data_IF_838718847025
#
_entry.id   IF_838718847025
#
_cell.length_a   1.000
_cell.length_b   1.000
_cell.length_c   1.000
_cell.angle_alpha   90.00
_cell.angle_beta   90.00
_cell.angle_gamma   90.00
#
_symmetry.space_group_name_H-M   'P 1'
#
loop_
_entity.id
_entity.type
_entity.pdbx_description
1 polymer ?
#
# COMPACT_ATOMS: atom_id res chain seq x y z
N UNK A 1 -46.72 64.77 27.90
CA UNK A 1 -47.41 64.68 27.11
C UNK A 1 -46.55 63.84 25.95
N UNK A 2 -47.36 62.69 25.53
CA UNK A 2 -46.89 62.25 24.22
C UNK A 2 -47.61 62.28 23.15
N UNK A 3 -47.17 62.31 21.95
CA UNK A 3 -47.89 62.92 20.60
C UNK A 3 -49.13 61.04 20.43
N UNK A 4 -49.80 61.49 20.00
CA UNK A 4 -50.82 60.50 18.85
C UNK A 4 -50.46 60.92 17.74
N UNK A 5 -50.33 59.67 17.10
CA UNK A 5 -50.77 59.74 15.66
C UNK A 5 -50.92 58.11 14.98
N UNK A 6 -52.16 57.92 14.71
CA UNK A 6 -53.11 56.64 14.05
C UNK A 6 -52.56 55.97 13.18
N UNK A 7 -53.04 54.80 12.59
CA UNK A 7 -52.72 53.70 12.40
C UNK A 7 -53.14 53.67 11.05
N UNK A 8 -52.05 52.68 9.56
CA UNK A 8 -52.41 52.11 9.20
C UNK A 8 -52.75 50.69 8.83
N UNK A 9 -53.98 50.28 8.45
CA UNK A 9 -54.89 49.38 7.96
C UNK A 9 -55.05 49.27 6.50
N UNK A 10 -54.06 48.41 5.90
CA UNK A 10 -54.00 47.88 4.64
C UNK A 10 -53.58 45.99 4.26
N UNK A 11 -54.46 45.62 4.72
CA UNK A 11 -54.66 43.97 4.19
C UNK A 11 -54.70 43.90 2.67
N UNK A 12 -54.02 43.19 2.03
CA UNK A 12 -54.24 42.86 0.52
C UNK A 12 -54.06 41.27 0.30
N UNK A 13 -54.53 40.67 -0.53
CA UNK A 13 -55.70 39.55 -0.35
C UNK A 13 -54.73 37.89 -0.32
N UNK A 14 -55.46 36.87 0.02
CA UNK A 14 -54.85 35.47 -0.43
C UNK A 14 -53.60 35.33 -1.57
N UNK A 15 -52.70 34.56 -1.57
CA UNK A 15 -52.37 33.99 -2.43
C UNK A 15 -53.12 33.07 -3.10
N UNK A 16 -53.02 33.85 -4.58
CA UNK A 16 -53.42 32.73 -5.74
C UNK A 16 -52.07 31.87 -6.17
N UNK A 17 -52.47 30.05 -5.83
CA UNK A 17 -51.72 28.99 -6.17
C UNK A 17 -51.36 29.42 -7.64
N UNK A 18 -49.56 29.61 -7.62
CA UNK A 18 -48.74 29.58 -8.58
C UNK A 18 -48.23 28.45 -8.76
N UNK A 19 -48.37 27.19 -10.12
CA UNK A 19 -47.68 26.20 -10.35
C UNK A 19 -46.62 26.53 -10.55
N UNK A 20 -45.15 26.32 -10.09
CA UNK A 20 -44.07 26.54 -10.00
C UNK A 20 -43.66 25.17 -11.27
N UNK A 21 -43.04 25.19 -12.56
CA UNK A 21 -42.95 24.39 -13.57
C UNK A 21 -41.50 24.01 -12.55
N UNK A 22 -41.28 22.55 -12.25
CA UNK A 22 -39.89 22.00 -11.81
C UNK A 22 -38.92 22.42 -12.61
N UNK A 23 -37.72 23.34 -12.33
CA UNK A 23 -37.36 23.66 -13.73
C UNK A 23 -36.48 22.51 -13.53
N UNK A 24 -36.22 21.43 -14.35
CA UNK A 24 -35.08 20.36 -14.80
C UNK A 24 -33.50 20.70 -15.08
N UNK A 25 -32.66 21.27 -14.19
CA UNK A 25 -31.56 21.36 -14.54
C UNK A 25 -30.71 20.25 -15.28
N UNK A 26 -30.55 20.66 -16.83
CA UNK A 26 -29.79 20.08 -17.12
C UNK A 26 -28.39 19.92 -16.62
N UNK A 27 -27.83 18.71 -17.04
CA UNK A 27 -26.35 18.82 -16.28
C UNK A 27 -25.46 19.64 -17.37
N UNK A 28 -24.43 20.34 -16.80
CA UNK A 28 -23.91 20.90 -17.38
C UNK A 28 -22.16 19.73 -18.25
N UNK A 29 -21.85 20.39 -19.16
CA UNK A 29 -20.92 19.37 -19.76
C UNK A 29 -19.73 19.27 -18.72
N UNK A 30 -19.37 20.01 -17.90
CA UNK A 30 -18.39 20.20 -16.40
C UNK A 30 -18.87 18.44 -15.94
N UNK A 31 -19.64 18.05 -15.57
CA UNK A 31 -20.30 16.95 -14.21
C UNK A 31 -19.88 15.97 -14.81
N UNK A 32 -19.78 15.42 -16.38
CA UNK A 32 -19.92 14.15 -16.81
C UNK A 32 -18.16 13.51 -16.40
N UNK A 33 -17.24 14.66 -16.41
CA UNK A 33 -15.83 14.36 -16.29
C UNK A 33 -15.59 13.81 -14.95
N UNK A 34 -16.38 14.58 -13.79
CA UNK A 34 -16.52 13.15 -12.29
C UNK A 34 -17.24 12.30 -12.34
N UNK A 35 -17.77 11.72 -13.19
CA UNK A 35 -17.98 10.27 -13.14
C UNK A 35 -17.07 9.43 -13.81
N UNK A 36 -16.09 9.81 -15.00
CA UNK A 36 -14.78 9.16 -15.10
C UNK A 36 -14.27 8.19 -14.21
N UNK A 37 -14.04 9.29 -13.24
CA UNK A 37 -13.24 8.28 -12.68
C UNK A 37 -14.24 7.39 -11.30
N UNK A 38 -15.46 7.53 -11.00
CA UNK A 38 -16.42 6.61 -10.73
C UNK A 38 -16.52 5.19 -11.64
N UNK A 39 -16.22 5.73 -12.69
CA UNK A 39 -16.64 4.50 -13.99
C UNK A 39 -15.44 3.66 -13.99
N UNK A 40 -14.58 4.06 -13.41
CA UNK A 40 -12.96 3.53 -13.88
C UNK A 40 -12.96 2.77 -12.19
N UNK A 41 -13.65 3.60 -11.44
CA UNK A 41 -13.21 2.45 -9.73
C UNK A 41 -14.34 1.57 -9.77
N UNK A 42 -15.75 1.60 -10.31
CA UNK A 42 -16.82 0.60 -10.78
C UNK A 42 -16.38 -0.43 -11.56
N UNK A 43 -15.37 -0.03 -12.15
CA UNK A 43 -14.77 -0.85 -13.47
C UNK A 43 -13.56 -1.89 -12.59
N UNK A 44 -12.78 -0.99 -11.66
CA UNK A 44 -11.71 -2.03 -10.82
C UNK A 44 -12.82 -2.77 -10.02
N UNK A 45 -13.12 -2.33 -9.41
CA UNK A 45 -14.55 -2.95 -7.99
C UNK A 45 -14.91 -4.16 -8.45
N UNK A 46 -15.80 -4.52 -10.10
CA UNK A 46 -15.99 -4.86 -10.54
C UNK A 46 -14.96 -6.27 -11.13
N UNK A 47 -13.58 -6.19 -11.19
CA UNK A 47 -13.12 -6.74 -11.56
C UNK A 47 -12.56 -7.91 -10.62
N UNK A 48 -12.62 -7.10 -8.83
CA UNK A 48 -12.29 -7.95 -7.66
C UNK A 48 -13.83 -8.34 -7.41
N UNK A 49 -14.59 -8.26 -7.90
CA UNK A 49 -16.06 -9.01 -7.23
C UNK A 49 -16.16 -10.33 -7.58
N UNK A 50 -15.06 -10.78 -8.79
CA UNK A 50 -15.57 -12.08 -9.72
C UNK A 50 -15.13 -13.28 -8.30
N UNK A 51 -15.56 -13.56 -7.22
CA UNK A 51 -16.12 -14.50 -6.54
C UNK A 51 -16.93 -15.52 -6.58
N UNK A 52 -16.65 -17.02 -7.01
CA UNK A 52 -17.85 -18.09 -7.31
C UNK A 52 -18.32 -17.92 -5.90
N UNK A 53 -19.53 -17.57 -5.30
CA UNK A 53 -20.48 -17.95 -3.99
C UNK A 53 -21.22 -19.15 -4.06
N UNK A 54 -20.66 -19.97 -3.79
CA UNK A 54 -20.78 -21.40 -3.58
C UNK A 54 -20.92 -21.45 -1.77
N UNK A 55 -21.96 -20.93 -1.13
CA UNK A 55 -22.34 -20.76 -0.24
C UNK A 55 -23.47 -21.44 -0.09
N UNK A 56 -24.24 -22.70 -0.41
CA UNK A 56 -25.11 -23.67 -0.06
C UNK A 56 -25.05 -23.98 1.54
N UNK A 57 -25.47 -22.81 2.31
CA UNK A 57 -25.75 -22.60 3.53
C UNK A 57 -26.51 -23.67 4.01
N UNK A 58 -25.68 -25.18 4.62
CA UNK A 58 -26.37 -26.31 5.18
C UNK A 58 -26.29 -26.03 6.67
N UNK A 59 -27.75 -26.61 6.90
CA UNK A 59 -28.37 -26.90 8.02
C UNK A 59 -27.45 -28.00 9.47
N UNK A 60 -27.25 -28.00 10.03
CA UNK A 60 -26.39 -28.81 11.52
C UNK A 60 -27.40 -30.44 10.76
N UNK A 61 -28.38 -30.77 10.62
CA UNK A 61 -28.94 -32.16 10.55
C UNK A 61 -28.99 -32.13 9.13
N UNK A 62 -27.96 -32.34 8.15
CA UNK A 62 -28.15 -33.23 6.89
C UNK A 62 -26.79 -33.68 6.66
N UNK A 63 -25.63 -33.61 7.48
CA UNK A 63 -24.58 -34.38 7.50
C UNK A 63 -24.78 -36.13 7.94
N UNK A 64 -24.98 -36.97 7.57
CA UNK A 64 -25.34 -38.00 7.88
C UNK A 64 -25.27 -38.91 6.33
N UNK A 65 -23.67 -39.53 6.59
CA UNK A 65 -23.36 -40.73 5.83
C UNK A 65 -22.41 -40.09 4.27
N UNK A 66 -21.78 -40.49 4.10
CA UNK A 66 -20.56 -40.86 3.10
C UNK A 66 -19.09 -40.52 3.53
N UNK A 67 -18.08 -41.72 3.73
CA UNK A 67 -16.75 -41.68 4.26
C UNK A 67 -15.95 -40.75 3.35
N UNK A 68 -15.59 -39.60 3.53
CA UNK A 68 -14.31 -38.79 2.78
C UNK A 68 -14.20 -37.81 4.12
N UNK A 69 -12.84 -38.12 4.38
CA UNK A 69 -12.06 -37.38 5.23
C UNK A 69 -12.14 -35.74 4.80
N UNK A 70 -12.86 -34.75 6.18
CA UNK A 70 -13.53 -33.34 5.73
C UNK A 70 -11.58 -32.39 5.77
N UNK A 71 -11.27 -32.80 4.73
CA UNK A 71 -9.99 -31.93 4.00
C UNK A 71 -10.29 -30.53 4.74
N UNK A 72 -9.93 -30.13 6.20
CA UNK A 72 -9.91 -28.43 6.80
C UNK A 72 -9.63 -27.89 5.56
N UNK A 73 -10.45 -26.14 5.42
CA UNK A 73 -10.30 -25.49 4.94
C UNK A 73 -9.06 -24.90 5.19
N UNK A 74 -8.04 -25.31 5.84
CA UNK A 74 -6.90 -24.77 6.60
C UNK A 74 -5.11 -25.66 6.08
N UNK A 75 -5.99 -26.43 4.44
CA UNK A 75 -4.40 -26.52 4.13
C UNK A 75 -3.91 -25.07 3.38
N UNK A 76 -3.74 -24.22 4.12
CA UNK A 76 -3.11 -22.89 3.46
C UNK A 76 -1.51 -23.34 3.34
N UNK A 77 -1.48 -23.29 1.71
CA UNK A 77 -0.24 -23.95 0.99
C UNK A 77 1.06 -23.29 2.23
N UNK A 78 1.91 -24.44 2.70
CA UNK A 78 2.50 -23.87 3.52
C UNK A 78 3.98 -23.37 3.35
N UNK A 79 3.62 -22.82 1.79
CA UNK A 79 4.80 -21.97 0.81
C UNK A 79 3.97 -20.24 1.07
N UNK A 80 3.22 -19.86 1.46
CA UNK A 80 2.62 -18.52 2.06
C UNK A 80 2.51 -18.02 3.23
N UNK A 81 2.79 -17.34 3.52
CA UNK A 81 3.03 -16.23 4.97
C UNK A 81 1.98 -15.20 5.36
N UNK A 82 0.65 -15.81 5.84
CA UNK A 82 -0.49 -15.32 5.98
C UNK A 82 -0.16 -14.36 7.65
N UNK A 83 1.07 -14.07 7.80
CA UNK A 83 1.39 -13.06 8.85
C UNK A 83 2.26 -11.98 8.12
N UNK A 84 2.41 -11.72 7.62
CA UNK A 84 3.47 -10.70 6.59
C UNK A 84 4.27 -9.86 7.46
N UNK A 85 5.14 -9.92 7.86
CA UNK A 85 5.90 -8.52 8.97
C UNK A 85 6.07 -7.39 7.57
N UNK A 86 5.57 -6.08 7.57
CA UNK A 86 5.99 -5.12 6.57
C UNK A 86 6.71 -4.08 8.12
N UNK A 87 8.01 -3.56 6.95
CA UNK A 87 8.55 -2.39 8.04
C UNK A 87 8.18 -0.61 7.77
N UNK A 88 7.86 0.01 8.70
CA UNK A 88 7.01 1.54 8.58
C UNK A 88 8.91 1.98 9.02
N UNK A 89 9.18 3.01 7.89
CA UNK A 89 10.15 3.83 8.02
C UNK A 89 9.47 4.83 9.18
N UNK A 90 10.46 5.46 9.95
CA UNK A 90 9.75 6.65 10.24
C UNK A 90 10.36 7.98 9.38
N UNK A 91 9.38 8.88 9.91
CA UNK A 91 9.54 10.44 9.66
C UNK A 91 10.22 11.42 10.43
N UNK A 92 11.21 11.90 10.12
CA UNK A 92 12.12 12.99 10.79
C UNK A 92 11.40 13.91 11.50
N UNK A 93 11.67 14.12 12.81
CA UNK A 93 10.61 15.20 13.37
C UNK A 93 9.29 13.98 14.55
N UNK A 94 8.77 15.33 15.63
CA UNK A 94 8.03 14.48 16.30
C UNK A 94 6.64 13.94 15.95
N UNK A 95 6.51 14.53 14.97
CA UNK A 95 5.04 14.53 14.21
C UNK A 95 4.06 15.53 14.82
N UNK A 96 4.75 16.66 15.47
CA UNK A 96 3.87 17.65 16.25
C UNK A 96 4.16 19.24 16.14
N UNK A 97 5.54 19.54 14.87
CA UNK A 97 6.02 20.42 14.55
C UNK A 97 6.88 21.08 15.39
N UNK A 98 7.40 19.96 16.69
CA UNK A 98 8.22 20.36 17.24
C UNK A 98 7.58 20.81 18.48
N UNK A 99 6.20 20.35 19.08
CA UNK A 99 5.61 21.31 20.05
C UNK A 99 5.83 19.94 21.37
N UNK A 100 5.98 18.65 20.65
CA UNK A 100 6.33 17.69 21.71
C UNK A 100 7.55 17.06 21.92
N UNK A 101 8.77 17.26 20.68
CA UNK A 101 10.38 17.44 20.85
C UNK A 101 10.70 18.43 19.55
N UNK A 102 11.77 19.14 20.01
CA UNK A 102 12.55 19.89 19.09
C UNK A 102 13.92 19.26 19.16
N UNK A 103 14.17 17.99 19.14
CA UNK A 103 15.07 17.35 19.03
C UNK A 103 15.43 17.17 17.26
N UNK A 104 16.76 17.24 16.46
CA UNK A 104 16.62 17.20 15.59
C UNK A 104 17.15 15.50 15.23
N UNK A 105 17.09 15.09 15.85
CA UNK A 105 17.10 13.57 15.68
C UNK A 105 15.66 12.76 16.40
N UNK A 106 14.52 13.39 16.20
CA UNK A 106 13.68 12.76 16.47
C UNK A 106 12.96 12.17 15.26
N UNK A 107 12.34 11.30 15.56
CA UNK A 107 11.73 10.11 14.71
C UNK A 107 10.40 9.73 14.94
N UNK A 108 9.42 9.61 14.12
CA UNK A 108 7.97 9.30 14.61
C UNK A 108 7.90 8.72 13.55
N UNK A 109 6.36 7.98 13.83
CA UNK A 109 5.13 7.20 13.41
C UNK A 109 4.66 7.47 13.24
N UNK A 110 3.28 8.35 12.46
CA UNK A 110 1.77 8.17 11.89
C UNK A 110 1.16 6.90 12.71
N UNK A 111 0.36 6.83 13.62
CA UNK A 111 -0.47 5.70 13.92
C UNK A 111 -1.30 5.64 13.25
N UNK A 112 -1.48 6.46 12.23
CA UNK A 112 -2.71 6.25 10.56
C UNK A 112 -1.43 5.20 9.87
N UNK A 113 -0.08 5.05 9.77
CA UNK A 113 0.13 3.74 8.55
C UNK A 113 0.10 2.58 10.00
N UNK A 114 0.59 2.58 10.35
CA UNK A 114 0.34 1.37 11.72
C UNK A 114 -1.01 1.01 11.72
N UNK A 115 -1.70 1.07 12.18
CA UNK A 115 -3.43 0.62 11.32
C UNK A 115 -3.72 0.04 10.68
N UNK A 116 -2.55 1.29 9.28
CA UNK A 116 -3.23 0.52 7.83
C UNK A 116 -2.51 -0.72 7.23
N UNK A 117 -1.81 -1.15 7.72
CA UNK A 117 -0.82 -2.28 7.95
C UNK A 117 -1.24 -3.24 8.55
N UNK A 118 -1.61 -2.80 9.99
CA UNK A 118 -2.24 -3.84 10.55
C UNK A 118 -3.66 -4.38 10.55
N UNK A 119 -4.52 -3.36 10.24
CA UNK A 119 -6.14 -3.70 9.05
C UNK A 119 -6.05 -4.71 8.36
N UNK A 120 -4.56 -4.74 7.86
CA UNK A 120 -4.66 -5.88 6.21
C UNK A 120 -4.37 -6.89 6.91
N UNK A 121 -3.71 -7.42 8.27
CA UNK A 121 -3.40 -8.72 8.94
C UNK A 121 -1.84 -8.83 8.83
N UNK A 122 -1.22 -7.72 8.80
CA UNK A 122 0.08 -7.83 9.09
C UNK A 122 0.72 -7.16 10.35
N UNK A 123 1.74 -7.78 10.51
CA UNK A 123 2.52 -7.02 11.89
C UNK A 123 3.40 -6.03 11.54
N UNK A 124 3.90 -5.20 11.98
CA UNK A 124 4.51 -3.61 11.92
C UNK A 124 6.35 -3.73 12.55
N UNK A 125 6.72 -4.04 11.70
CA UNK A 125 8.59 -3.53 12.58
C UNK A 125 8.98 -2.09 12.16
N UNK A 126 9.16 -1.15 13.25
CA UNK A 126 9.70 -0.02 13.19
C UNK A 126 11.01 0.04 12.22
N UNK A 127 11.03 0.88 11.33
CA UNK A 127 12.52 1.04 10.54
C UNK A 127 12.88 2.55 10.69
N UNK A 128 13.60 2.95 11.78
CA UNK A 128 14.14 4.44 12.60
C UNK A 128 15.18 4.85 11.62
N UNK A 129 14.62 6.14 10.50
CA UNK A 129 15.01 6.76 9.99
C UNK A 129 16.83 6.96 9.75
N UNK A 130 17.17 7.39 11.39
CA UNK A 130 18.47 8.15 11.96
C UNK A 130 19.30 6.55 12.67
N UNK A 131 18.78 5.31 12.52
CA UNK A 131 19.94 4.66 12.99
C UNK A 131 20.69 3.65 12.31
N UNK A 132 21.98 3.59 12.69
CA UNK A 132 23.11 3.01 11.79
C UNK A 132 22.56 2.32 10.58
N UNK A 133 22.93 2.45 9.61
CA UNK A 133 22.97 2.28 8.29
C UNK A 133 22.68 0.65 8.09
N UNK A 134 23.84 0.17 8.58
CA UNK A 134 23.58 -1.68 9.34
C UNK A 134 22.72 -2.18 9.78
N UNK A 135 22.43 -1.68 10.72
CA UNK A 135 21.18 -2.00 11.90
C UNK A 135 19.86 -1.95 10.90
N UNK A 136 19.54 -0.56 9.97
CA UNK A 136 18.53 -0.73 9.12
C UNK A 136 18.83 -1.94 8.42
N UNK A 137 19.67 -1.95 7.51
CA UNK A 137 19.53 -2.91 6.58
C UNK A 137 19.27 -3.99 7.21
N UNK A 138 19.81 -4.53 8.29
CA UNK A 138 19.44 -5.94 9.08
C UNK A 138 17.92 -6.05 9.28
N UNK A 139 17.57 -4.76 9.91
CA UNK A 139 16.03 -4.97 10.45
C UNK A 139 15.07 -5.25 8.62
N UNK A 140 15.46 -4.67 7.68
CA UNK A 140 15.26 -4.78 6.20
C UNK A 140 15.17 -6.31 5.61
N UNK A 141 16.48 -7.11 6.10
CA UNK A 141 16.35 -8.43 5.80
C UNK A 141 14.73 -9.44 6.09
N UNK A 142 13.97 -8.38 7.62
CA UNK A 142 13.40 -9.10 8.34
C UNK A 142 12.20 -9.89 8.03
N UNK A 143 11.93 -8.07 7.09
CA UNK A 143 10.36 -7.90 6.80
C UNK A 143 10.45 -8.59 5.37
N UNK A 144 8.56 -8.58 4.98
CA UNK A 144 8.80 -8.68 4.13
C UNK A 144 7.88 -7.97 3.10
N UNK A 145 8.25 -6.75 3.32
CA UNK A 145 8.16 -5.26 2.55
C UNK A 145 8.21 -4.02 3.29
N UNK A 146 8.53 -3.18 2.49
CA UNK A 146 8.84 -1.85 3.57
C UNK A 146 7.91 -0.72 2.89
N UNK A 147 6.92 -0.24 4.14
CA UNK A 147 6.40 1.23 3.85
C UNK A 147 6.99 2.40 3.89
N UNK A 148 7.07 3.43 3.00
CA UNK A 148 7.65 4.63 3.34
C UNK A 148 6.51 5.87 3.52
N UNK A 149 7.11 6.59 4.65
CA UNK A 149 6.06 7.59 4.99
C UNK A 149 6.10 8.85 4.56
N UNK A 150 4.77 8.88 4.31
CA UNK A 150 4.55 10.74 3.78
C UNK A 150 4.70 11.85 4.64
N UNK A 151 5.38 13.28 4.32
CA UNK A 151 5.38 14.08 5.12
C UNK A 151 5.94 15.35 4.36
N UNK A 152 7.03 16.26 5.07
CA UNK A 152 7.42 17.55 4.83
C UNK A 152 9.27 17.26 4.35
N UNK A 153 10.07 16.20 4.26
CA UNK A 153 11.18 15.68 4.66
C UNK A 153 11.49 15.24 2.98
N UNK A 154 11.85 16.47 1.74
CA UNK A 154 12.37 16.11 0.68
C UNK A 154 13.48 16.11 0.33
N UNK A 155 14.35 16.21 1.46
CA UNK A 155 15.83 16.48 1.45
C UNK A 155 16.26 16.04 2.77
N UNK A 156 17.96 15.58 2.39
CA UNK A 156 18.56 15.07 3.75
C UNK A 156 18.55 13.44 4.64
N UNK A 157 18.45 13.46 5.94
CA UNK A 157 18.96 11.97 5.85
C UNK A 157 17.97 10.90 5.45
N UNK A 158 16.91 11.08 5.60
CA UNK A 158 15.23 10.84 5.38
C UNK A 158 15.55 10.21 4.06
N UNK A 159 15.65 11.32 2.96
CA UNK A 159 15.56 11.28 1.52
C UNK A 159 16.90 10.05 1.39
N UNK A 160 17.96 10.48 1.33
CA UNK A 160 19.34 9.30 1.58
C UNK A 160 18.69 8.07 2.12
N UNK A 161 18.58 7.92 2.95
CA UNK A 161 17.73 6.33 3.52
C UNK A 161 16.94 5.55 2.48
N UNK A 162 15.67 6.57 2.08
CA UNK A 162 14.39 6.10 1.10
C UNK A 162 15.33 6.02 -0.34
N UNK A 163 16.13 6.79 -0.72
CA UNK A 163 17.37 5.87 -2.20
C UNK A 163 17.61 4.57 -2.02
N UNK A 164 18.82 4.61 -0.68
CA UNK A 164 19.39 3.02 -0.20
C UNK A 164 18.20 1.96 -0.49
N UNK A 165 17.25 2.36 0.32
CA UNK A 165 16.32 1.33 0.40
C UNK A 165 16.07 0.86 -1.05
N UNK A 166 15.74 1.95 -2.05
CA UNK A 166 15.61 1.40 -3.44
C UNK A 166 16.41 0.96 -3.97
N UNK A 167 17.13 1.17 -3.67
CA UNK A 167 18.91 0.91 -4.83
C UNK A 167 18.97 -0.42 -3.66
N UNK A 168 19.13 -0.62 -2.65
CA UNK A 168 19.42 -1.91 -1.85
C UNK A 168 19.00 -2.86 -2.75
N UNK A 169 16.98 -2.94 -3.14
CA UNK A 169 16.84 -3.65 -3.80
C UNK A 169 17.30 -4.31 -5.32
N UNK A 170 17.38 -3.32 -5.59
CA UNK A 170 17.87 -3.33 -7.03
C UNK A 170 19.29 -4.44 -7.65
N UNK A 171 20.45 -3.61 -6.84
CA UNK A 171 20.95 -4.60 -6.23
C UNK A 171 21.33 -5.42 -5.80
N UNK A 172 20.50 -6.03 -5.09
CA UNK A 172 20.74 -7.43 -4.11
C UNK A 172 20.22 -8.44 -5.39
N UNK A 173 19.12 -7.66 -6.09
CA UNK A 173 18.79 -9.31 -6.99
C UNK A 173 19.44 -9.10 -8.82
N UNK A 174 20.21 -8.05 -8.69
CA UNK A 174 21.12 -8.36 -9.72
C UNK A 174 22.28 -9.09 -9.19
N UNK A 175 22.82 -9.10 -8.15
CA UNK A 175 24.32 -9.99 -7.20
C UNK A 175 23.22 -11.48 -7.30
N UNK A 176 22.16 -11.32 -6.80
CA UNK A 176 21.38 -12.94 -6.75
C UNK A 176 21.39 -13.51 -7.98
N UNK A 177 21.41 -12.69 -9.45
CA UNK A 177 21.13 -13.85 -10.40
C UNK A 177 22.52 -14.08 -10.96
N UNK A 178 23.19 -13.14 -10.99
CA UNK A 178 24.95 -13.38 -11.03
C UNK A 178 25.75 -14.05 -10.19
N UNK A 179 25.52 -14.64 -8.83
CA UNK A 179 25.92 -15.73 -7.91
C UNK A 179 25.13 -16.66 -8.52
N UNK A 180 23.65 -16.70 -8.95
CA UNK A 180 23.12 -18.14 -9.80
C UNK A 180 24.12 -18.54 -10.95
N UNK A 181 24.29 -17.46 -11.70
CA UNK A 181 24.71 -17.51 -13.08
C UNK A 181 26.42 -18.28 -12.99
N UNK A 182 26.89 -17.18 -12.25
CA UNK A 182 28.51 -17.68 -11.48
C UNK A 182 28.56 -19.45 -10.98
N UNK A 183 27.84 -19.26 -10.22
CA UNK A 183 27.40 -21.27 -9.60
C UNK A 183 27.25 -22.51 -10.90
N UNK A 184 26.57 -21.97 -11.88
CA UNK A 184 25.70 -22.25 -12.59
C UNK A 184 27.21 -22.84 -13.91
N UNK A 185 27.74 -21.53 -14.15
CA UNK A 185 29.04 -21.56 -14.94
C UNK A 185 30.31 -22.68 -14.42
N UNK A 186 30.47 -22.58 -13.21
CA UNK A 186 31.91 -23.60 -13.04
C UNK A 186 31.85 -24.52 -12.65
N UNK A 187 30.37 -25.32 -13.38
CA UNK A 187 30.39 -26.42 -13.46
C UNK A 187 30.28 -27.50 -14.87
N UNK A 188 30.47 -26.39 -15.88
CA UNK A 188 30.31 -26.91 -17.20
C UNK A 188 31.94 -26.38 -18.11
N UNK A 189 32.22 -25.87 -17.37
CA UNK A 189 33.82 -25.14 -18.00
C UNK A 189 35.32 -25.39 -17.35
N UNK A 190 35.51 -26.98 -17.24
CA UNK A 190 36.81 -27.19 -16.87
C UNK A 190 37.14 -28.26 -17.74
N UNK A 191 36.69 -28.72 -19.08
CA UNK A 191 37.22 -29.57 -19.63
C UNK A 191 37.33 -29.15 -21.27
N UNK A 192 37.28 -27.99 -21.72
CA UNK A 192 37.82 -27.39 -23.15
C UNK A 192 38.49 -26.19 -22.90
N UNK A 193 40.08 -26.50 -22.58
CA UNK A 193 41.12 -25.29 -23.29
C UNK A 193 42.16 -26.41 -22.82
N UNK A 194 42.69 -27.58 -23.53
CA UNK A 194 43.70 -27.67 -23.23
C UNK A 194 44.54 -27.74 -24.90
N UNK A 195 45.34 -27.06 -25.36
CA UNK A 195 46.05 -27.22 -26.51
C UNK A 195 47.53 -26.91 -26.03
N UNK A 196 48.93 -28.03 -26.62
CA UNK A 196 49.81 -28.13 -26.77
C UNK A 196 50.28 -27.37 -27.47
N UNK A 197 51.35 -26.03 -27.30
CA UNK A 197 52.24 -25.47 -28.57
C UNK A 197 53.39 -26.52 -28.36
N UNK A 198 53.47 -27.22 -28.80
CA UNK A 198 55.20 -27.65 -29.74
C UNK A 198 55.58 -27.23 -30.14
N UNK A 199 56.84 -26.47 -30.43
CA UNK A 199 57.34 -25.88 -31.58
C UNK A 199 59.20 -26.08 -31.19
N UNK A 200 59.21 -27.38 -31.98
CA UNK A 200 60.97 -27.60 -32.23
C UNK A 200 61.60 -27.08 -33.53
N UNK A 201 62.61 -26.58 -33.21
CA UNK A 201 63.60 -26.13 -33.77
C UNK A 201 64.82 -25.73 -33.36
N UNK A 202 66.02 -26.30 -33.23
CA UNK A 202 67.53 -25.56 -33.01
C UNK A 202 68.25 -25.94 -34.50
N UNK A 203 69.58 -25.71 -34.53
CA UNK A 203 70.50 -24.87 -33.53
C UNK A 203 71.10 -23.95 -34.14
#
# INVERSE_FOLDING_TARGET
MPPTLFPNSDSPPAPASQIHPVSSSSPSPSDTWNYIWISIFLYLFKRLSKSNPQSTILLPSQQRNNDSVPRSPAATDRRLNNRPVIGILSHPGDGASGRLNNSKNASYIAASYVKFVESAGARVIPLIYNEPEEILFEKLKLVNGVLLTGGWAKKGLYFQIVEKIFKHEAIYERKKQSLVHGITGDVVQKDYYTWPYHFSGSP
#
